data_IF_009509455020
#
_entry.id   IF_009509455020
#
_cell.length_a   1.000
_cell.length_b   1.000
_cell.length_c   1.000
_cell.angle_alpha   90.00
_cell.angle_beta   90.00
_cell.angle_gamma   90.00
#
_symmetry.space_group_name_H-M   'P 1'
#
loop_
_entity.id
_entity.type
_entity.pdbx_description
1 polymer ?
#
# COMPACT_ATOMS: atom_id res chain seq x y z
N UNK A 1 -1.72 -4.28 -11.01
CA UNK A 1 -0.52 -4.87 -10.75
C UNK A 1 -0.47 -5.79 -11.71
N UNK A 2 -1.01 -6.33 -12.73
CA UNK A 2 -0.52 -7.30 -13.64
C UNK A 2 1.26 -6.79 -14.17
N UNK A 3 1.12 -5.47 -14.55
CA UNK A 3 2.47 -5.12 -15.05
C UNK A 3 4.03 -5.47 -14.29
N UNK A 4 3.65 -5.21 -13.18
CA UNK A 4 4.82 -5.30 -12.20
C UNK A 4 4.77 -6.99 -12.11
N UNK A 5 4.05 -7.81 -11.62
CA UNK A 5 4.19 -8.92 -11.63
C UNK A 5 4.77 -9.59 -13.02
N UNK A 6 4.54 -8.89 -14.49
CA UNK A 6 5.84 -9.55 -15.43
C UNK A 6 7.01 -9.15 -15.55
N UNK A 7 7.06 -8.03 -14.91
CA UNK A 7 8.73 -7.11 -14.91
C UNK A 7 9.61 -7.69 -13.51
N UNK A 8 8.50 -8.39 -12.55
CA UNK A 8 9.45 -8.81 -11.33
C UNK A 8 9.65 -7.72 -10.04
N UNK A 9 9.00 -6.28 -10.68
CA UNK A 9 9.86 -5.39 -9.67
C UNK A 9 8.97 -5.69 -8.17
N UNK A 10 9.86 -5.38 -7.12
CA UNK A 10 9.24 -5.40 -5.52
C UNK A 10 8.27 -4.16 -5.44
N UNK A 11 7.25 -4.43 -4.70
CA UNK A 11 5.98 -3.65 -4.91
C UNK A 11 5.15 -4.29 -3.44
N UNK A 12 4.93 -2.85 -2.77
CA UNK A 12 3.77 -3.21 -1.84
C UNK A 12 2.00 -2.14 -1.98
N UNK A 13 1.09 -3.18 -1.32
CA UNK A 13 0.01 -2.43 -1.80
C UNK A 13 -0.53 -1.80 -0.24
N UNK A 14 -0.46 -0.34 -0.16
CA UNK A 14 -0.77 0.43 1.27
C UNK A 14 -2.50 0.98 1.39
N UNK A 15 -2.80 0.95 2.33
CA UNK A 15 -4.19 1.52 2.44
C UNK A 15 -3.78 3.05 2.55
N UNK A 16 -4.58 3.79 1.64
CA UNK A 16 -4.54 5.28 1.56
C UNK A 16 -5.43 6.17 2.05
N UNK A 17 -6.71 5.51 2.03
CA UNK A 17 -8.12 6.12 2.75
C UNK A 17 -9.17 5.47 2.05
N UNK A 18 -10.27 6.34 2.10
CA UNK A 18 -11.72 5.63 1.60
C UNK A 18 -11.82 6.78 0.39
N UNK A 19 -12.87 6.24 -0.43
CA UNK A 19 -13.37 6.98 -1.12
C UNK A 19 -14.51 7.56 -0.72
N UNK A 20 -15.38 8.33 -1.33
CA UNK A 20 -16.69 9.43 -1.16
C UNK A 20 -18.08 8.05 -0.85
N UNK A 21 -17.60 6.77 -1.12
CA UNK A 21 -18.51 5.70 -0.59
C UNK A 21 -18.20 5.53 0.73
N UNK A 22 -17.27 5.46 1.20
CA UNK A 22 -16.56 4.56 2.26
C UNK A 22 -15.71 3.30 1.83
N UNK A 23 -15.27 3.15 0.52
CA UNK A 23 -14.88 1.80 0.42
C UNK A 23 -13.03 2.32 0.25
N UNK A 24 -12.07 1.53 0.92
CA UNK A 24 -11.21 1.53 0.83
C UNK A 24 -10.31 1.84 -0.43
N UNK A 25 -9.62 2.76 -0.35
CA UNK A 25 -8.81 3.15 -1.55
C UNK A 25 -6.84 2.08 -1.29
N UNK A 26 -6.49 1.87 -1.96
CA UNK A 26 -5.49 1.51 -2.20
C UNK A 26 -3.78 1.90 -2.92
N UNK A 27 -3.12 2.50 -2.01
CA UNK A 27 -1.40 3.33 -2.92
C UNK A 27 -0.75 1.48 -3.11
N UNK A 28 -0.42 2.12 -4.37
CA UNK A 28 0.72 0.72 -4.84
C UNK A 28 1.99 1.65 -4.71
N UNK A 29 2.96 1.26 -3.97
CA UNK A 29 4.35 1.49 -3.94
C UNK A 29 4.95 0.51 -4.96
N UNK A 30 5.80 0.73 -5.62
CA UNK A 30 7.10 0.09 -6.80
C UNK A 30 7.80 0.67 -6.48
N UNK A 31 9.10 -0.34 -6.45
CA UNK A 31 10.01 0.13 -6.12
C UNK A 31 11.11 -0.45 -7.11
N UNK A 32 12.90 -0.46 -6.89
CA UNK A 32 13.83 -1.41 -8.22
C UNK A 32 13.49 -2.97 -8.25
N UNK A 33 14.15 -3.67 -8.89
CA UNK A 33 14.16 -4.96 -8.56
C UNK A 33 14.87 -5.81 -7.15
N UNK A 34 14.56 -6.17 -6.28
CA UNK A 34 15.09 -6.35 -5.16
C UNK A 34 15.45 -4.84 -4.16
N UNK A 35 14.62 -4.35 -4.21
CA UNK A 35 14.64 -3.34 -3.25
C UNK A 35 13.59 -2.98 -2.33
N UNK A 36 13.84 -4.14 -1.41
CA UNK A 36 12.31 -4.25 -0.34
C UNK A 36 12.60 -3.55 0.57
N UNK A 37 14.03 -3.05 0.76
CA UNK A 37 13.92 -1.88 2.02
C UNK A 37 13.92 -0.95 1.90
N UNK A 38 13.84 -0.22 0.52
CA UNK A 38 13.09 1.01 0.01
C UNK A 38 11.86 1.25 0.42
N UNK A 39 11.05 -0.23 -0.32
CA UNK A 39 9.43 -0.27 -0.26
C UNK A 39 8.56 -0.27 0.66
N UNK A 40 9.43 -1.06 1.93
CA UNK A 40 8.83 -1.24 3.40
C UNK A 40 9.37 0.66 3.76
N UNK A 41 10.34 1.22 3.80
CA UNK A 41 10.53 2.42 4.42
C UNK A 41 9.86 3.35 4.10
N UNK A 42 9.51 3.49 2.91
CA UNK A 42 8.35 4.62 2.14
C UNK A 42 7.26 4.00 2.79
N UNK A 43 6.56 3.13 2.98
CA UNK A 43 5.25 1.96 3.20
C UNK A 43 4.99 2.37 4.88
N UNK A 44 6.12 2.38 5.30
CA UNK A 44 6.36 3.01 7.03
C UNK A 44 6.25 4.04 7.31
N UNK A 45 7.27 5.07 6.59
CA UNK A 45 6.51 6.47 6.60
C UNK A 45 5.45 7.24 6.51
N UNK A 46 4.72 6.40 5.13
CA UNK A 46 3.24 6.48 4.91
C UNK A 46 2.25 6.08 6.13
N UNK A 47 2.70 5.36 6.60
CA UNK A 47 1.49 4.37 7.36
C UNK A 47 2.24 5.21 8.95
N UNK A 48 3.18 6.34 9.12
CA UNK A 48 3.59 7.04 10.18
C UNK A 48 3.04 8.41 10.38
N UNK A 49 2.93 8.81 8.91
CA UNK A 49 2.12 10.22 8.24
C UNK A 49 0.66 9.77 8.82
N UNK A 50 0.05 8.65 8.01
CA UNK A 50 -1.27 8.29 8.10
C UNK A 50 -1.57 7.29 8.16
N UNK A 51 -1.55 7.23 9.94
CA UNK A 51 -1.85 5.95 10.57
C UNK A 51 -3.45 5.27 10.27
N UNK A 52 -4.18 4.34 9.35
CA UNK A 52 -4.72 3.60 9.32
C UNK A 52 -5.57 2.40 9.79
N UNK A 53 -4.83 1.83 11.08
CA UNK A 53 -5.02 0.79 12.16
C UNK A 53 -6.19 0.63 12.56
N UNK A 54 -6.75 2.35 13.04
CA UNK A 54 -8.39 2.10 13.50
C UNK A 54 -9.39 2.00 12.88
N UNK A 55 -9.06 2.06 11.05
CA UNK A 55 -10.09 1.46 10.10
C UNK A 55 -10.07 -0.04 9.80
N UNK A 56 -11.29 -0.52 10.99
CA UNK A 56 -11.53 -1.76 10.77
C UNK A 56 -12.86 -2.27 10.04
N UNK A 57 -13.47 -3.16 8.97
CA UNK A 57 -14.38 -3.27 8.57
C UNK A 57 -15.46 -4.05 9.78
N UNK A 58 -16.54 -3.85 9.81
CA UNK A 58 -17.29 -4.67 10.49
C UNK A 58 -17.53 -6.23 10.03
N UNK A 59 -16.99 -7.02 10.62
CA UNK A 59 -17.16 -8.64 10.37
C UNK A 59 -18.68 -9.06 10.86
N UNK A 60 -18.90 -9.87 9.65
CA UNK A 60 -20.65 -9.86 9.11
C UNK A 60 -20.27 -11.48 10.18
#
# INVERSE_FOLDING_TARGET
>A
THPINTIGFTAASIPCGFDSDGMPVGLHVIGRHGDEETVLAVSAAFEAARPWIQHRPKVS
#
